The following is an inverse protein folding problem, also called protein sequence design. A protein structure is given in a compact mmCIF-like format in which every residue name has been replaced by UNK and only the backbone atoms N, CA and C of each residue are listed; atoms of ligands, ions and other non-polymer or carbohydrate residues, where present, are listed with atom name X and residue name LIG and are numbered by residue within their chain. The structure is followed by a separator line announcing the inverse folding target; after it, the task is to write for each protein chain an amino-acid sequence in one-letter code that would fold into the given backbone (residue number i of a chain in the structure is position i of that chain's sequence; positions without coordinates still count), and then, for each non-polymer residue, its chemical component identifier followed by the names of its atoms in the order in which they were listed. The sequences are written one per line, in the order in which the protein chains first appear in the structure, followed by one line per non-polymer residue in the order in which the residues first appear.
data_IF_171501455720
#
_entry.id   IF_171501455720
#
_cell.length_a   1.000
_cell.length_b   1.000
_cell.length_c   1.000
_cell.angle_alpha   90.00
_cell.angle_beta   90.00
_cell.angle_gamma   90.00
#
_symmetry.space_group_name_H-M   'P 1'
#
loop_
_entity.id
_entity.type
_entity.pdbx_description
1 polymer ?
#
# COMPACT_ATOMS: atom_id res chain seq x y z
N UNK A 1 26.72 3.03 -25.77
CA UNK A 1 25.24 2.13 -25.48
C UNK A 1 24.11 2.26 -26.69
N UNK A 2 23.32 1.75 -27.41
CA UNK A 2 22.27 2.28 -27.98
C UNK A 2 21.29 1.41 -27.36
N UNK A 3 20.25 2.77 -26.78
CA UNK A 3 19.02 1.70 -26.35
C UNK A 3 18.02 1.77 -27.53
N UNK A 4 17.70 0.31 -27.43
CA UNK A 4 16.35 0.31 -28.25
C UNK A 4 15.18 0.83 -28.01
N UNK A 5 14.77 1.15 -26.97
CA UNK A 5 13.69 1.91 -26.52
C UNK A 5 13.84 2.79 -25.25
N UNK A 6 13.59 4.04 -24.95
CA UNK A 6 13.76 4.71 -23.36
C UNK A 6 12.29 4.36 -22.62
N UNK A 7 12.70 3.18 -21.57
CA UNK A 7 11.52 3.25 -20.76
C UNK A 7 11.76 2.37 -19.56
N UNK A 8 10.90 2.96 -18.52
CA UNK A 8 11.12 2.61 -17.32
C UNK A 8 10.17 1.30 -17.35
N UNK A 9 10.95 0.22 -16.37
CA UNK A 9 9.94 -1.46 -16.29
C UNK A 9 9.45 -1.09 -14.93
N UNK A 10 7.92 -0.92 -15.01
CA UNK A 10 7.25 -0.24 -13.98
C UNK A 10 7.20 -1.41 -12.68
N UNK A 11 8.05 -1.01 -11.80
CA UNK A 11 7.76 -1.86 -9.94
C UNK A 11 6.54 -2.07 -9.82
N UNK A 12 5.99 -3.31 -9.70
CA UNK A 12 4.92 -3.75 -8.59
C UNK A 12 4.76 -3.26 -7.88
N UNK A 13 4.33 -1.61 -7.37
CA UNK A 13 4.30 -1.48 -5.94
C UNK A 13 2.94 -1.98 -5.56
N UNK A 14 3.14 -2.80 -4.40
CA UNK A 14 2.39 -3.11 -3.32
C UNK A 14 1.80 -1.90 -2.57
N UNK A 15 0.63 -1.26 -2.68
CA UNK A 15 -0.01 -0.88 -1.85
C UNK A 15 -0.21 -1.21 -0.37
N UNK A 16 0.25 -0.43 0.92
CA UNK A 16 -0.46 -0.97 2.13
C UNK A 16 -1.83 -1.25 2.10
N UNK A 17 -2.13 -2.31 2.81
CA UNK A 17 -3.70 -2.53 3.39
C UNK A 17 -4.28 -1.14 3.86
N UNK A 18 -5.16 -1.06 3.68
CA UNK A 18 -5.33 0.27 4.80
C UNK A 18 -5.31 0.12 6.32
N UNK A 19 -5.81 -1.01 6.65
CA UNK A 19 -5.98 -1.82 7.90
C UNK A 19 -4.59 -2.16 8.28
N UNK A 20 -3.67 -1.88 7.75
CA UNK A 20 -2.23 -2.63 8.99
C UNK A 20 -1.74 -2.10 9.86
N UNK A 21 -1.83 -0.48 9.80
CA UNK A 21 -1.48 0.34 10.96
C UNK A 21 -2.53 -0.53 12.25
N UNK A 22 -3.88 -0.51 12.06
CA UNK A 22 -4.57 -0.93 13.47
C UNK A 22 -4.33 -2.43 14.03
N UNK A 23 -3.96 -3.30 12.55
CA UNK A 23 -3.60 -4.49 12.70
C UNK A 23 -1.98 -4.69 13.23
N UNK A 24 -1.24 -3.94 13.15
CA UNK A 24 -0.02 -3.34 14.16
C UNK A 24 -0.13 -3.00 15.26
N UNK A 25 -1.00 -2.64 15.79
CA UNK A 25 -1.05 -1.78 16.81
C UNK A 25 -2.17 -2.68 17.66
N UNK A 26 -2.79 -3.65 17.51
CA UNK A 26 -3.33 -4.61 18.09
C UNK A 26 -2.54 -5.76 18.40
N UNK A 27 -1.81 -5.95 17.58
CA UNK A 27 -0.54 -7.27 17.89
C UNK A 27 0.25 -6.56 19.09
N UNK A 28 0.67 -5.30 18.78
CA UNK A 28 1.34 -4.81 20.20
C UNK A 28 0.50 -4.61 21.21
N UNK A 29 -0.24 -4.54 21.34
CA UNK A 29 -1.23 -4.55 22.71
C UNK A 29 -1.22 -5.72 22.95
N UNK A 30 -1.81 -6.96 21.93
CA UNK A 30 -1.37 -8.50 22.93
C UNK A 30 -0.06 -8.77 23.44
N UNK A 31 1.19 -8.27 22.51
CA UNK A 31 2.20 -8.80 22.95
C UNK A 31 2.37 -8.21 24.40
N UNK A 32 2.01 -6.86 24.57
CA UNK A 32 2.08 -5.83 26.18
C UNK A 32 1.33 -6.54 27.37
N UNK A 33 -0.60 -6.53 26.91
CA UNK A 33 -1.14 -7.02 27.98
C UNK A 33 -1.82 -8.45 27.85
N UNK A 34 -1.28 -9.11 26.76
CA UNK A 34 -2.22 -10.26 26.41
C UNK A 34 -3.27 -10.09 25.62
N UNK A 35 -4.25 -11.29 25.19
CA UNK A 35 -5.18 -11.34 24.05
C UNK A 35 -6.84 -11.26 24.69
N UNK A 36 -6.93 -11.22 25.89
CA UNK A 36 -7.70 -10.98 26.34
C UNK A 36 -8.14 -9.87 27.17
N UNK A 37 -7.33 -9.28 27.20
CA UNK A 37 -7.06 -7.94 28.02
C UNK A 37 -7.98 -7.08 27.39
N UNK A 38 -9.14 -6.46 28.19
CA UNK A 38 -9.80 -4.83 27.86
C UNK A 38 -9.12 -3.98 27.23
N UNK A 39 -7.98 -3.62 27.71
CA UNK A 39 -7.05 -2.25 26.97
C UNK A 39 -6.89 -2.31 25.47
N UNK A 40 -7.42 -4.17 25.03
CA UNK A 40 -7.30 -4.19 23.30
C UNK A 40 -8.08 -3.68 22.66
N UNK A 41 -9.11 -3.91 23.50
CA UNK A 41 -10.61 -3.74 22.72
C UNK A 41 -10.96 -3.12 21.90
N UNK A 42 -10.46 -1.16 22.21
CA UNK A 42 -10.70 -0.08 21.64
C UNK A 42 -9.63 -0.66 20.17
N UNK A 43 -8.61 -0.82 20.34
CA UNK A 43 -8.06 -1.21 19.10
C UNK A 43 -8.46 -2.20 18.17
N UNK A 44 -9.36 -3.15 18.97
CA UNK A 44 -9.71 -4.58 18.15
C UNK A 44 -11.11 -3.83 17.16
N UNK A 45 -12.20 -2.80 18.11
CA UNK A 45 -12.68 -2.14 17.44
C UNK A 45 -12.54 -1.09 16.18
N UNK A 46 -11.53 -0.53 16.41
CA UNK A 46 -10.70 -0.17 15.56
C UNK A 46 -10.35 -0.81 13.87
N UNK A 47 -10.02 -2.00 14.28
CA UNK A 47 -9.57 -2.69 12.71
C UNK A 47 -10.49 -3.53 12.48
N UNK A 48 -11.37 -3.94 13.04
CA UNK A 48 -12.93 -4.38 12.32
C UNK A 48 -13.66 -3.18 11.60
N UNK A 49 -13.63 -2.35 12.45
CA UNK A 49 -13.96 -1.15 11.66
C UNK A 49 -13.90 -0.97 10.55
N UNK A 50 -12.02 -0.94 10.50
CA UNK A 50 -11.32 -0.79 9.27
C UNK A 50 -11.51 -2.00 7.69
N UNK A 51 -11.52 -3.46 8.74
CA UNK A 51 -11.67 -4.20 7.29
C UNK A 51 -13.51 -4.77 7.28
N UNK A 52 -14.32 -3.59 7.55
CA UNK A 52 -15.36 -3.68 7.01
C UNK A 52 -15.99 -2.81 5.95
N UNK A 53 -15.16 -2.02 5.68
CA UNK A 53 -14.71 -0.96 4.33
C UNK A 53 -14.74 -2.06 2.87
N UNK A 54 -15.33 -0.97 2.86
CA UNK A 54 -14.56 -2.02 0.91
C UNK A 54 -13.50 -1.50 0.79
N UNK A 55 -12.62 -2.37 0.26
CA UNK A 55 -11.26 -1.79 -0.65
C UNK A 55 -11.63 -1.09 -1.73
N UNK A 56 -10.78 -0.03 -1.79
CA UNK A 56 -11.22 1.27 -2.83
C UNK A 56 -9.84 0.59 -3.30
N UNK A 57 -10.00 0.58 -4.45
CA UNK A 57 -8.83 0.21 -5.90
C UNK A 57 -8.71 1.20 -6.40
N UNK A 58 -7.63 2.23 -5.60
CA UNK A 58 -7.01 3.39 -6.66
C UNK A 58 -6.06 2.98 -7.61
N UNK A 59 -6.40 3.04 -8.70
CA UNK A 59 -5.80 2.73 -10.31
C UNK A 59 -5.03 4.23 -10.32
N UNK A 60 -4.11 4.56 -9.55
CA UNK A 60 -2.87 5.01 -10.13
C UNK A 60 -2.26 4.90 -11.39
N UNK A 61 -2.47 5.23 -12.28
CA UNK A 61 -1.78 4.91 -13.88
C UNK A 61 -0.50 6.11 -14.05
N UNK A 62 1.01 5.36 -13.84
CA UNK A 62 1.75 6.28 -13.91
C UNK A 62 1.57 6.40 -16.02
N UNK A 63 1.97 7.68 -16.57
CA UNK A 63 2.00 7.63 -17.97
C UNK A 63 3.24 8.06 -18.43
N UNK A 64 4.54 7.80 -17.33
CA UNK A 64 6.25 8.10 -17.43
C UNK A 64 6.20 7.47 -19.13
N UNK A 65 6.40 6.24 -19.24
CA UNK A 65 6.41 5.49 -20.70
C UNK A 65 6.16 5.90 -22.06
N UNK A 66 4.70 6.45 -21.55
CA UNK A 66 4.50 7.51 -23.18
C UNK A 66 5.15 8.84 -23.27
N UNK A 67 5.47 9.41 -21.99
CA UNK A 67 6.59 10.95 -22.12
C UNK A 67 7.63 10.57 -22.37
N UNK A 68 8.60 9.18 -22.46
CA UNK A 68 9.83 8.73 -22.26
C UNK A 68 10.11 8.31 -24.09
N UNK A 69 9.23 7.71 -24.31
CA UNK A 69 9.15 7.28 -25.80
C UNK A 69 8.71 8.84 -26.88
N UNK A 70 8.41 9.66 -26.65
CA UNK A 70 8.50 10.86 -27.18
C UNK A 70 10.24 11.14 -27.02
N UNK A 71 10.31 11.67 -26.17
CA UNK A 71 11.44 11.88 -25.92
C UNK A 71 12.55 11.40 -26.57
N UNK A 72 12.39 9.86 -26.55
CA UNK A 72 13.40 9.21 -27.23
C UNK A 72 13.55 9.33 -28.75
N UNK A 73 13.36 10.19 -29.55
CA UNK A 73 12.80 10.77 -30.85
C UNK A 73 13.71 12.36 -30.80
N UNK A 74 13.71 13.04 -29.73
CA UNK A 74 14.72 14.42 -30.10
C UNK A 74 16.37 13.80 -29.31
N UNK A 75 16.48 13.07 -28.60
CA UNK A 75 17.58 12.36 -28.31
C UNK A 75 17.78 11.46 -29.19
#
# INVERSE_FOLDING_TARGET
MKLKQLKVRPKKILEASPCIAEMGALFECWATAGVDDKRCAAIAKSLTGCMGKPVQRTKNTNTINYHLARLSKQL
#
